data_IF_564594372502
#
_entry.id   IF_564594372502
#
_cell.length_a   1.000
_cell.length_b   1.000
_cell.length_c   1.000
_cell.angle_alpha   90.00
_cell.angle_beta   90.00
_cell.angle_gamma   90.00
#
_symmetry.space_group_name_H-M   'P 1'
#
loop_
_entity.id
_entity.type
_entity.pdbx_description
1 polymer ?
#
# COMPACT_ATOMS: atom_id res chain seq x y z
N UNK A 1 33.37 14.01 46.64
CA UNK A 1 33.04 12.94 45.00
C UNK A 1 31.42 11.87 44.71
N UNK A 2 31.43 11.16 45.64
CA UNK A 2 29.81 10.28 45.71
C UNK A 2 28.81 11.22 45.78
N UNK A 3 28.97 11.93 46.41
CA UNK A 3 28.00 13.10 46.33
C UNK A 3 27.29 14.09 45.26
N UNK A 4 28.51 14.40 44.51
CA UNK A 4 28.49 14.92 43.38
C UNK A 4 28.34 14.12 42.33
N UNK A 5 28.74 12.95 41.97
CA UNK A 5 27.59 11.66 41.07
C UNK A 5 27.10 11.27 41.09
N UNK A 6 26.17 11.36 42.19
CA UNK A 6 24.73 11.09 42.46
C UNK A 6 23.75 12.33 42.19
N UNK A 7 24.31 13.29 42.16
CA UNK A 7 23.54 14.84 41.62
C UNK A 7 23.32 14.73 40.24
N UNK A 8 24.26 14.10 39.21
CA UNK A 8 24.77 14.34 38.00
C UNK A 8 23.95 13.24 37.35
N UNK A 9 24.18 12.18 38.06
CA UNK A 9 22.93 11.51 37.97
C UNK A 9 21.49 11.13 37.84
N UNK A 10 20.96 11.81 38.78
CA UNK A 10 19.68 12.64 38.45
C UNK A 10 19.67 13.59 37.65
N UNK A 11 20.48 14.48 37.51
CA UNK A 11 19.91 15.52 36.43
C UNK A 11 20.09 14.94 35.00
N UNK A 12 20.96 13.67 34.59
CA UNK A 12 20.89 13.10 33.21
C UNK A 12 19.66 12.25 33.02
N UNK A 13 18.70 11.78 34.28
CA UNK A 13 17.33 11.06 34.04
C UNK A 13 16.74 12.09 34.23
N UNK A 14 16.80 13.26 34.69
CA UNK A 14 15.78 14.35 34.76
C UNK A 14 15.53 15.23 33.05
N UNK A 15 17.07 15.04 32.45
CA UNK A 15 16.89 15.56 31.08
C UNK A 15 16.33 14.42 29.76
N UNK A 16 16.28 13.06 30.18
CA UNK A 16 15.57 12.05 29.61
C UNK A 16 13.93 12.16 29.33
N UNK A 17 13.13 12.45 30.68
CA UNK A 17 11.71 12.94 30.72
C UNK A 17 11.28 13.86 29.86
N UNK A 18 12.28 14.83 29.19
CA UNK A 18 11.94 16.26 28.64
C UNK A 18 11.75 15.94 27.12
N UNK A 19 12.50 14.48 26.66
CA UNK A 19 12.12 13.94 25.02
C UNK A 19 11.48 13.21 25.04
N UNK A 20 10.30 13.07 25.56
CA UNK A 20 8.79 12.20 25.29
C UNK A 20 7.72 13.08 24.54
N UNK A 21 8.49 13.26 23.87
CA UNK A 21 7.57 14.28 22.90
C UNK A 21 6.11 12.89 22.24
N UNK A 22 5.26 13.82 22.30
CA UNK A 22 3.52 13.08 21.98
C UNK A 22 3.50 12.90 20.66
N UNK A 23 3.48 11.36 20.27
CA UNK A 23 3.60 10.99 19.13
C UNK A 23 1.94 11.32 18.76
N UNK A 24 1.51 11.98 17.68
CA UNK A 24 0.24 12.42 17.28
C UNK A 24 -0.08 11.48 16.23
N UNK A 25 -0.77 10.91 16.53
CA UNK A 25 -1.56 10.04 15.26
C UNK A 25 -2.05 10.29 14.23
N UNK A 26 -2.03 10.59 13.30
CA UNK A 26 -3.08 11.13 11.96
C UNK A 26 -4.35 10.55 12.50
N UNK A 27 -5.53 11.29 11.13
CA UNK A 27 -6.64 10.84 11.50
C UNK A 27 -6.78 9.32 10.79
N UNK A 28 -7.50 8.49 11.56
CA UNK A 28 -8.08 7.24 11.12
C UNK A 28 -7.82 6.67 9.74
N UNK A 29 -8.65 7.96 9.18
CA UNK A 29 -8.95 8.20 7.85
C UNK A 29 -8.37 8.73 7.00
N UNK A 30 -7.75 8.37 5.79
CA UNK A 30 -7.47 9.35 4.40
C UNK A 30 -8.46 10.51 4.14
N UNK A 31 -8.09 11.91 4.21
CA UNK A 31 -9.06 12.27 4.21
C UNK A 31 -9.60 12.67 2.64
N UNK A 32 -10.71 12.84 1.95
CA UNK A 32 -10.97 12.10 0.59
C UNK A 32 -11.58 13.71 0.43
N UNK A 33 -11.10 14.27 -1.07
CA UNK A 33 -11.34 15.75 -2.11
C UNK A 33 -12.66 15.46 -2.60
N UNK A 34 -12.63 16.25 -3.47
CA UNK A 34 -14.00 16.42 -4.15
C UNK A 34 -13.93 15.02 -4.84
N UNK A 35 -14.83 15.07 -6.39
CA UNK A 35 -14.73 14.07 -7.09
C UNK A 35 -13.70 13.96 -8.06
N UNK A 36 -12.79 13.05 -8.64
CA UNK A 36 -11.58 13.43 -9.39
C UNK A 36 -12.06 12.36 -10.63
N UNK A 37 -11.44 12.69 -11.73
CA UNK A 37 -11.78 11.88 -13.14
C UNK A 37 -10.78 10.58 -12.96
N UNK A 38 -11.14 10.08 -13.34
CA UNK A 38 -10.18 8.37 -14.00
C UNK A 38 -9.11 8.51 -14.62
N UNK A 39 -8.24 7.76 -14.02
CA UNK A 39 -7.03 7.83 -14.78
C UNK A 39 -7.10 7.23 -16.10
N UNK A 40 -6.15 7.98 -17.31
CA UNK A 40 -6.45 7.55 -18.14
C UNK A 40 -5.88 6.19 -18.81
N UNK A 41 -4.90 5.35 -17.99
CA UNK A 41 -4.36 4.27 -18.17
C UNK A 41 -5.79 3.45 -17.82
N UNK A 42 -6.28 3.30 -16.45
CA UNK A 42 -7.59 2.91 -16.11
C UNK A 42 -8.98 2.75 -17.02
N UNK A 43 -8.69 4.13 -17.64
CA UNK A 43 -10.07 4.24 -18.65
C UNK A 43 -9.92 3.30 -20.12
N UNK A 44 -8.35 3.34 -20.67
CA UNK A 44 -8.09 2.24 -21.64
C UNK A 44 -8.26 1.17 -21.51
N UNK A 45 -7.90 0.67 -19.90
CA UNK A 45 -7.73 -0.52 -19.48
C UNK A 45 -8.98 -1.43 -19.40
N UNK A 46 -9.98 -0.16 -19.12
CA UNK A 46 -11.98 -0.90 -19.32
C UNK A 46 -12.08 -1.15 -20.62
N UNK A 47 -11.63 -0.90 -21.68
CA UNK A 47 -12.40 -0.46 -23.14
C UNK A 47 -11.56 -1.79 -23.24
N UNK A 48 -10.43 -2.24 -23.36
CA UNK A 48 -10.16 -3.54 -23.75
C UNK A 48 -10.31 -4.60 -22.66
N UNK A 49 -10.62 -4.19 -21.47
CA UNK A 49 -11.70 -5.16 -20.90
C UNK A 49 -12.18 -5.21 -19.91
N UNK A 50 -13.89 -4.66 -20.64
CA UNK A 50 -14.73 -4.76 -20.04
C UNK A 50 -15.58 -5.09 -18.10
N UNK A 51 -14.80 -6.51 -18.47
CA UNK A 51 -15.08 -7.16 -16.84
C UNK A 51 -14.51 -6.82 -16.37
N UNK A 52 -13.28 -6.11 -16.22
CA UNK A 52 -12.55 -5.57 -15.01
C UNK A 52 -13.09 -4.29 -14.49
N UNK A 53 -13.94 -3.36 -14.92
CA UNK A 53 -14.70 -2.67 -14.84
C UNK A 53 -16.12 -2.80 -14.17
N UNK A 54 -16.76 -4.20 -14.23
CA UNK A 54 -18.09 -4.33 -14.26
C UNK A 54 -18.13 -4.64 -12.81
N UNK A 55 -16.92 -4.10 -11.94
CA UNK A 55 -16.57 -4.72 -10.62
C UNK A 55 -17.72 -3.73 -9.56
N UNK A 56 -18.94 -4.20 -9.10
CA UNK A 56 -19.47 -3.14 -8.15
C UNK A 56 -18.91 -3.74 -6.53
N UNK A 57 -18.61 -2.67 -6.21
CA UNK A 57 -18.53 -2.99 -4.22
C UNK A 57 -19.70 -2.99 -3.41
N UNK A 58 -20.04 -4.16 -3.02
CA UNK A 58 -21.32 -4.71 -3.14
C UNK A 58 -21.50 -4.08 -1.50
N UNK A 59 -22.75 -3.07 -1.45
CA UNK A 59 -23.20 -2.35 -0.05
C UNK A 59 -23.40 -3.46 0.66
N UNK A 60 -22.33 -3.94 1.49
CA UNK A 60 -21.80 -4.25 3.12
C UNK A 60 -20.91 -3.77 3.95
N UNK A 61 -20.80 -4.62 5.02
CA UNK A 61 -19.64 -3.97 5.56
C UNK A 61 -18.29 -4.33 5.12
N UNK A 62 -17.26 -4.09 5.97
CA UNK A 62 -16.28 -4.19 5.21
C UNK A 62 -15.78 -6.04 5.83
N UNK A 63 -15.60 -6.58 5.01
CA UNK A 63 -14.73 -8.15 5.65
C UNK A 63 -13.86 -7.63 6.74
N UNK A 64 -13.76 -8.65 7.71
CA UNK A 64 -13.57 -9.32 9.19
C UNK A 64 -12.05 -9.53 8.70
N UNK A 65 -10.91 -8.56 9.18
CA UNK A 65 -9.45 -8.93 9.18
C UNK A 65 -9.25 -9.94 9.86
N UNK A 66 -9.56 -11.19 10.01
CA UNK A 66 -8.52 -12.71 10.73
C UNK A 66 -7.57 -12.79 10.02
N UNK A 67 -7.29 -13.72 11.12
CA UNK A 67 -5.44 -14.16 11.07
C UNK A 67 -5.19 -14.91 9.71
N UNK A 68 -5.89 -15.55 8.82
CA UNK A 68 -6.50 -16.36 7.82
C UNK A 68 -6.16 -15.51 6.84
N UNK A 69 -7.14 -14.16 6.45
CA UNK A 69 -6.93 -13.43 5.55
C UNK A 69 -5.78 -12.43 5.36
N UNK A 70 -5.21 -11.83 6.55
CA UNK A 70 -4.14 -11.50 6.73
C UNK A 70 -3.00 -12.28 6.55
N UNK A 71 -2.95 -13.86 6.72
CA UNK A 71 -1.89 -14.16 6.01
C UNK A 71 -1.73 -14.52 4.29
N UNK A 72 -3.07 -14.88 4.14
CA UNK A 72 -3.18 -14.57 2.64
C UNK A 72 -2.46 -13.03 1.36
N UNK A 73 -3.24 -12.27 2.39
CA UNK A 73 -2.67 -10.72 1.89
C UNK A 73 -1.21 -11.21 1.66
N UNK A 74 -0.58 -10.87 2.88
CA UNK A 74 0.93 -10.96 3.16
C UNK A 74 1.48 -12.06 1.81
N UNK A 75 0.95 -13.30 1.85
CA UNK A 75 2.01 -14.35 1.08
C UNK A 75 1.58 -13.59 -0.36
N UNK A 76 0.26 -13.12 -0.71
CA UNK A 76 -0.03 -12.90 -2.11
C UNK A 76 0.75 -11.63 -2.18
N UNK A 77 0.92 -10.39 -1.28
CA UNK A 77 1.83 -9.48 -1.83
C UNK A 77 3.04 -9.74 -1.69
N UNK A 78 4.01 -10.85 -1.12
CA UNK A 78 5.49 -11.00 -0.87
C UNK A 78 5.47 -11.67 -2.48
N UNK A 79 4.61 -12.77 -2.67
CA UNK A 79 4.65 -13.63 -4.89
C UNK A 79 4.50 -12.82 -5.35
N UNK A 80 3.68 -12.14 -5.13
CA UNK A 80 3.71 -11.06 -6.45
C UNK A 80 4.75 -9.99 -6.54
N UNK A 81 5.08 -9.74 -5.78
CA UNK A 81 6.37 -8.68 -5.47
C UNK A 81 7.85 -9.60 -5.72
N UNK A 82 7.72 -10.46 -5.30
CA UNK A 82 8.91 -11.41 -5.40
C UNK A 82 9.30 -12.20 -7.24
N UNK A 83 7.73 -12.61 -8.09
CA UNK A 83 7.82 -12.41 -8.83
C UNK A 83 8.12 -11.71 -10.65
N UNK A 84 7.55 -10.46 -10.49
CA UNK A 84 7.38 -9.79 -11.10
C UNK A 84 8.66 -8.84 -10.91
N UNK A 85 9.28 -8.48 -12.03
CA UNK A 85 10.42 -7.92 -12.43
C UNK A 85 9.94 -6.54 -12.46
N UNK A 86 10.20 -5.14 -12.19
CA UNK A 86 9.72 -3.76 -12.04
C UNK A 86 10.37 -3.65 -13.59
N UNK A 87 9.57 -2.80 -14.06
CA UNK A 87 9.96 -2.13 -15.32
C UNK A 87 8.99 -0.58 -15.30
N UNK A 88 9.03 0.42 -15.79
CA UNK A 88 8.27 1.40 -16.49
C UNK A 88 7.45 0.79 -17.52
N UNK A 89 6.13 1.63 -17.74
CA UNK A 89 5.61 1.42 -19.07
C UNK A 89 6.17 2.06 -20.32
N UNK A 90 7.26 2.67 -20.01
CA UNK A 90 7.84 3.59 -20.82
C UNK A 90 9.18 2.92 -21.90
N UNK A 91 9.82 1.80 -21.20
CA UNK A 91 10.25 0.69 -21.06
C UNK A 91 10.00 0.06 -21.84
N UNK A 92 8.53 -0.78 -21.20
CA UNK A 92 7.92 -1.86 -21.82
C UNK A 92 7.46 -1.58 -23.06
N UNK A 93 6.47 -0.03 -23.70
CA UNK A 93 5.61 0.13 -24.27
C UNK A 93 5.77 1.28 -25.01
N UNK A 94 6.73 2.14 -24.45
CA UNK A 94 6.94 3.14 -25.08
C UNK A 94 6.46 4.21 -24.69
N UNK A 95 5.61 4.16 -23.90
CA UNK A 95 4.02 4.70 -23.47
C UNK A 95 4.37 5.17 -22.12
N UNK A 96 3.93 6.55 -21.50
CA UNK A 96 3.64 6.77 -20.55
C UNK A 96 3.08 5.87 -19.09
N UNK A 97 1.71 5.60 -19.66
CA UNK A 97 0.71 4.51 -19.12
C UNK A 97 0.32 3.45 -19.93
N UNK A 98 0.32 2.06 -19.54
CA UNK A 98 -0.54 0.83 -20.32
C UNK A 98 -0.83 0.34 -18.75
N UNK A 99 -1.92 0.48 -18.16
CA UNK A 99 -2.14 -0.91 -17.43
C UNK A 99 -2.76 -2.32 -17.86
N UNK A 100 -2.10 -2.74 -17.59
CA UNK A 100 -1.83 -4.69 -17.89
C UNK A 100 -1.68 -5.16 -17.06
N UNK A 101 -2.02 -6.60 -17.28
CA UNK A 101 -1.52 -7.88 -16.01
C UNK A 101 -0.45 -8.30 -16.59
N UNK A 102 0.75 -8.45 -15.39
CA UNK A 102 2.25 -8.63 -15.79
C UNK A 102 2.37 -10.03 -15.61
N UNK A 103 1.82 -10.81 -17.29
CA UNK A 103 1.79 -12.11 -17.59
C UNK A 103 3.25 -12.24 -18.08
N UNK A 104 3.33 -11.24 -19.04
CA UNK A 104 5.15 -11.13 -19.14
C UNK A 104 6.29 -11.08 -18.19
N UNK A 105 5.99 -10.82 -16.39
CA UNK A 105 6.90 -10.79 -15.73
C UNK A 105 7.41 -9.53 -15.48
N UNK A 106 6.87 -8.90 -15.95
CA UNK A 106 7.44 -7.25 -15.88
C UNK A 106 6.12 -6.11 -15.48
N UNK A 107 6.08 -5.36 -14.77
CA UNK A 107 5.37 -4.47 -14.83
C UNK A 107 6.02 -2.83 -13.84
N UNK A 108 4.79 -2.09 -13.10
CA UNK A 108 5.19 -1.13 -12.44
C UNK A 108 3.74 -1.29 -11.75
N UNK A 109 3.96 0.45 -10.78
CA UNK A 109 3.02 -0.03 -9.60
C UNK A 109 1.62 -0.87 -9.68
N UNK A 110 0.93 -0.29 -10.53
CA UNK A 110 -0.45 -0.39 -10.95
C UNK A 110 -0.42 -1.63 -11.75
N UNK A 111 0.36 -2.00 -11.91
CA UNK A 111 0.12 -3.56 -12.61
C UNK A 111 0.38 -4.41 -11.82
N UNK A 112 1.19 -4.37 -10.61
CA UNK A 112 1.36 -5.17 -9.38
C UNK A 112 0.02 -5.12 -8.42
N UNK A 113 -0.39 -3.33 -8.53
CA UNK A 113 -1.85 -3.84 -7.41
C UNK A 113 -2.89 -4.73 -8.72
N UNK A 114 -2.70 -4.30 -9.89
CA UNK A 114 -4.04 -5.46 -10.62
C UNK A 114 -3.95 -6.96 -10.19
N UNK A 115 -2.42 -7.06 -10.40
CA UNK A 115 -2.38 -8.56 -10.13
C UNK A 115 -2.61 -9.00 -8.51
N UNK A 116 -2.53 -8.44 -7.51
CA UNK A 116 -2.01 -8.62 -6.28
C UNK A 116 -3.86 -8.41 -5.99
N UNK A 117 -4.58 -8.10 -6.55
CA UNK A 117 -6.06 -8.06 -6.43
C UNK A 117 -7.00 -8.91 -7.41
N UNK A 118 -6.13 -9.79 -8.55
CA UNK A 118 -6.76 -10.69 -9.09
C UNK A 118 -6.53 -12.08 -8.50
N UNK A 119 -5.20 -11.90 -7.63
CA UNK A 119 -4.92 -13.27 -6.82
C UNK A 119 -6.18 -13.30 -5.68
N UNK A 120 -6.29 -11.86 -5.18
CA UNK A 120 -7.18 -11.75 -4.20
C UNK A 120 -8.84 -12.21 -4.12
N UNK A 121 -9.15 -11.84 -5.12
CA UNK A 121 -10.36 -12.31 -6.10
C UNK A 121 -10.51 -13.65 -6.02
N UNK A 122 -9.64 -14.38 -6.19
CA UNK A 122 -9.46 -16.05 -6.36
C UNK A 122 -9.38 -16.71 -4.91
N UNK A 123 -9.36 -16.16 -3.94
CA UNK A 123 -9.24 -16.98 -2.40
C UNK A 123 -10.41 -17.13 -1.78
#
# INVERSE_FOLDING_TARGET
MKKTRGKLLLMAIAMQLSAWGTAYAGPAFMHTGGRTTQPVGHYEFCQKLPQECNERTPKQAPIELTRKLWAAIVNINNSVNTRITPRTDMEMWGKEEVWSYPDSGFGDCEDYALEKRRELMDI
#
